data_IF_509747364693
#
_entry.id   IF_509747364693
#
_cell.length_a   1.000
_cell.length_b   1.000
_cell.length_c   1.000
_cell.angle_alpha   90.00
_cell.angle_beta   90.00
_cell.angle_gamma   90.00
#
_symmetry.space_group_name_H-M   'P 1'
#
loop_
_entity.id
_entity.type
_entity.pdbx_description
1 polymer ?
#
# COMPACT_ATOMS: atom_id res chain seq x y z
N UNK A 1 -1.63 -67.25 7.59
CA UNK A 1 -2.26 -66.42 7.23
C UNK A 1 -2.81 -65.41 8.38
N UNK A 2 -2.19 -63.93 8.33
CA UNK A 2 -2.19 -62.83 9.26
C UNK A 2 -1.87 -61.85 8.26
N UNK A 3 -2.63 -60.48 7.84
CA UNK A 3 -2.73 -60.15 7.31
C UNK A 3 -2.29 -58.74 8.25
N UNK A 4 -1.48 -57.82 7.99
CA UNK A 4 -0.64 -56.43 8.38
C UNK A 4 -1.34 -55.53 7.33
N UNK A 5 -2.42 -54.72 7.58
CA UNK A 5 -2.63 -53.56 7.06
C UNK A 5 -2.09 -52.04 7.45
N UNK A 6 -2.01 -51.28 6.91
CA UNK A 6 -2.29 -50.42 6.67
C UNK A 6 -1.37 -49.07 7.79
N UNK A 7 -0.60 -48.13 7.21
CA UNK A 7 -0.46 -46.63 7.86
C UNK A 7 -0.12 -45.76 6.51
N UNK A 8 -1.58 -45.22 6.43
CA UNK A 8 -1.65 -43.91 5.52
C UNK A 8 -0.93 -42.98 5.73
N UNK A 9 0.33 -42.42 5.27
CA UNK A 9 1.28 -41.11 5.88
C UNK A 9 0.12 -39.82 5.17
N UNK A 10 -0.62 -38.94 5.42
CA UNK A 10 -1.32 -37.91 5.15
C UNK A 10 -0.20 -36.45 5.69
N UNK A 11 0.44 -36.36 4.66
CA UNK A 11 0.90 -35.29 4.79
C UNK A 11 -0.11 -33.75 4.93
N UNK A 12 0.21 -33.16 6.29
CA UNK A 12 -0.34 -31.64 6.22
C UNK A 12 0.51 -30.61 5.83
N UNK A 13 0.30 -30.27 4.97
CA UNK A 13 1.23 -28.34 4.12
C UNK A 13 0.01 -28.00 5.43
N UNK A 14 0.91 -26.89 6.13
CA UNK A 14 0.30 -25.91 6.99
C UNK A 14 0.62 -24.82 5.73
N UNK A 15 -0.74 -24.18 4.93
CA UNK A 15 -0.50 -23.06 3.89
C UNK A 15 -0.41 -22.29 5.30
N UNK A 16 0.33 -21.42 5.23
CA UNK A 16 0.05 -19.64 5.88
C UNK A 16 -0.29 -18.95 4.84
N UNK A 17 -1.59 -18.50 4.60
CA UNK A 17 -2.16 -17.58 4.06
C UNK A 17 -1.68 -16.13 4.57
N UNK A 18 -0.88 -15.74 4.23
CA UNK A 18 -0.49 -14.36 4.43
C UNK A 18 -1.92 -13.42 4.03
N UNK A 19 -3.21 -12.89 4.75
CA UNK A 19 -3.34 -12.07 4.72
C UNK A 19 -2.91 -10.19 4.12
N UNK A 20 -3.17 -10.25 2.92
CA UNK A 20 -2.58 -9.02 2.66
C UNK A 20 -4.15 -8.23 2.76
N UNK A 21 -4.09 -7.07 4.22
CA UNK A 21 -5.16 -6.62 4.54
C UNK A 21 -4.84 -5.02 3.83
N UNK A 22 -5.63 -4.92 2.33
CA UNK A 22 -5.73 -3.75 1.93
C UNK A 22 -6.25 -2.55 3.24
N UNK A 23 -5.11 -1.68 3.88
CA UNK A 23 -5.54 -0.18 4.27
C UNK A 23 -6.27 0.71 3.79
N UNK A 24 -7.38 0.45 3.54
CA UNK A 24 -8.12 1.25 3.02
C UNK A 24 -8.02 2.84 3.22
N UNK A 25 -7.31 3.43 2.55
CA UNK A 25 -6.91 4.63 2.27
C UNK A 25 -8.52 5.50 2.72
N UNK A 26 -9.09 5.83 3.50
CA UNK A 26 -10.34 6.77 3.63
C UNK A 26 -10.16 7.79 2.63
N UNK A 27 -10.51 7.77 1.34
CA UNK A 27 -10.67 8.91 0.77
C UNK A 27 -12.34 9.21 1.15
N UNK A 28 -12.19 9.98 2.65
CA UNK A 28 -13.41 10.92 3.19
C UNK A 28 -13.99 11.85 2.07
N UNK A 29 -14.79 11.81 1.92
CA UNK A 29 -15.55 12.28 0.64
C UNK A 29 -15.55 13.66 0.61
N UNK A 30 -14.28 14.65 -0.02
CA UNK A 30 -14.02 15.84 0.00
C UNK A 30 -13.27 16.80 0.81
N UNK A 31 -12.33 15.93 1.79
CA UNK A 31 -11.44 16.18 2.07
C UNK A 31 -10.04 16.01 1.75
N UNK A 32 -9.30 16.42 1.05
CA UNK A 32 -7.84 15.89 0.20
C UNK A 32 -6.60 16.29 1.42
N UNK A 33 -5.96 15.54 1.70
CA UNK A 33 -4.56 15.73 2.34
C UNK A 33 -3.15 15.41 1.80
N UNK A 34 -2.53 16.10 1.38
CA UNK A 34 -1.02 16.38 0.92
C UNK A 34 -0.18 16.42 1.62
N UNK A 35 1.01 15.66 1.70
CA UNK A 35 1.09 14.03 1.32
C UNK A 35 -0.13 13.51 2.80
N UNK A 36 -0.11 12.34 1.83
CA UNK A 36 -0.76 11.40 3.10
C UNK A 36 -0.32 10.46 3.60
N UNK A 37 1.74 10.76 3.96
CA UNK A 37 2.36 10.56 4.78
C UNK A 37 3.44 12.03 4.85
N UNK A 38 3.30 11.77 5.90
CA UNK A 38 4.28 13.19 6.42
C UNK A 38 5.41 13.06 7.45
N UNK A 39 6.75 13.42 7.00
CA UNK A 39 7.84 13.48 8.01
C UNK A 39 7.76 14.13 9.45
N UNK A 40 8.34 14.54 10.39
CA UNK A 40 8.58 15.44 11.27
C UNK A 40 9.43 16.45 10.58
N UNK A 41 8.55 17.94 11.05
CA UNK A 41 9.17 18.80 10.34
C UNK A 41 8.71 19.26 8.74
N UNK A 42 7.71 18.26 8.33
CA UNK A 42 7.42 18.43 6.75
C UNK A 42 5.99 19.48 6.84
N UNK A 43 5.82 20.53 5.94
CA UNK A 43 4.93 21.13 5.35
C UNK A 43 3.48 20.13 4.98
N UNK A 44 2.24 20.02 5.86
CA UNK A 44 1.01 18.98 5.47
C UNK A 44 0.15 20.69 4.84
N UNK A 45 -0.45 20.13 3.60
CA UNK A 45 -1.48 20.58 2.67
C UNK A 45 -2.83 19.97 2.81
N UNK A 46 -3.97 20.70 3.48
CA UNK A 46 -5.04 19.97 3.65
C UNK A 46 -6.16 21.26 2.39
N UNK A 47 -7.01 20.85 1.45
CA UNK A 47 -7.72 20.94 0.89
C UNK A 47 -8.77 20.63 1.16
N UNK A 48 -10.34 21.36 0.66
CA UNK A 48 -11.80 20.46 0.78
C UNK A 48 -12.58 21.24 -0.53
N UNK A 49 -13.49 20.30 -0.77
CA UNK A 49 -14.77 21.52 -1.75
C UNK A 49 -16.25 21.28 -1.12
N UNK A 50 -16.22 20.19 0.20
CA UNK A 50 -17.30 20.03 1.29
C UNK A 50 -17.85 21.13 1.77
N UNK A 51 -17.13 22.39 1.95
CA UNK A 51 -17.29 23.53 2.89
C UNK A 51 -18.95 24.47 2.13
N UNK A 52 -18.99 24.16 0.78
CA UNK A 52 -19.43 24.94 -0.44
C UNK A 52 -19.08 26.21 -0.76
N UNK A 53 -19.36 26.87 -1.67
CA UNK A 53 -19.29 27.57 -2.83
C UNK A 53 -19.00 29.20 -2.17
N UNK A 54 -19.93 29.12 -1.21
CA UNK A 54 -19.81 30.99 -0.47
C UNK A 54 -19.53 30.22 1.23
N UNK A 55 -18.53 29.99 1.22
CA UNK A 55 -17.63 29.33 2.38
C UNK A 55 -16.31 30.08 1.94
N UNK A 56 -15.88 31.37 2.76
CA UNK A 56 -14.67 31.58 2.14
C UNK A 56 -13.20 31.69 3.45
N UNK A 57 -14.10 30.59 4.76
CA UNK A 57 -13.21 30.28 5.67
C UNK A 57 -13.60 28.80 6.42
N UNK A 58 -12.03 28.46 7.05
CA UNK A 58 -12.65 26.87 7.66
C UNK A 58 -11.81 27.03 8.64
N UNK A 59 -11.78 25.82 9.60
CA UNK A 59 -10.90 25.82 11.05
C UNK A 59 -10.74 24.33 10.38
N UNK A 60 -9.61 24.23 10.58
CA UNK A 60 -8.36 22.73 10.79
C UNK A 60 -7.72 22.38 12.05
N UNK A 61 -8.06 21.33 12.54
CA UNK A 61 -7.13 20.85 14.00
C UNK A 61 -6.66 19.65 13.73
N UNK A 62 -5.33 19.31 14.08
CA UNK A 62 -4.77 17.95 14.32
C UNK A 62 -4.17 17.96 15.86
N UNK A 63 -4.25 16.86 16.21
CA UNK A 63 -3.76 16.37 17.30
C UNK A 63 -1.61 16.61 17.61
N UNK A 64 -0.71 16.19 16.18
CA UNK A 64 0.01 16.26 16.01
C UNK A 64 0.45 17.78 15.77
N UNK A 65 -0.30 18.81 14.80
CA UNK A 65 -0.08 19.60 14.40
C UNK A 65 -0.46 20.80 15.09
N UNK A 66 -1.33 20.85 15.88
CA UNK A 66 -2.36 22.13 16.83
C UNK A 66 -3.46 22.28 15.19
N UNK A 67 -3.53 23.82 15.64
CA UNK A 67 -4.73 24.33 14.68
C UNK A 67 -4.51 25.23 13.63
N UNK A 68 -5.05 24.97 12.71
CA UNK A 68 -4.55 25.73 11.40
C UNK A 68 -5.95 26.44 10.98
N UNK A 69 -5.65 27.39 10.05
CA UNK A 69 -6.66 28.01 9.34
C UNK A 69 -7.26 27.76 7.27
N UNK A 70 -8.15 27.66 7.04
CA UNK A 70 -8.31 27.26 5.72
C UNK A 70 -8.94 28.50 4.67
N UNK A 71 -8.09 29.14 4.09
CA UNK A 71 -8.61 30.38 3.21
C UNK A 71 -9.26 29.71 1.80
N UNK A 72 -9.98 30.49 0.85
CA UNK A 72 -10.05 30.46 -0.43
C UNK A 72 -8.67 29.70 -1.41
N UNK A 73 -8.86 28.34 -1.59
CA UNK A 73 -7.94 27.76 -2.81
C UNK A 73 -7.75 28.19 -3.98
N UNK A 74 -7.09 27.54 -4.78
CA UNK A 74 -6.79 27.51 -6.53
C UNK A 74 -7.92 27.80 -7.46
N UNK A 75 -9.14 26.46 -6.96
CA UNK A 75 -10.23 26.43 -7.29
C UNK A 75 -11.06 26.88 -6.78
N UNK A 76 -12.38 27.25 -7.35
CA UNK A 76 -13.30 28.25 -7.32
C UNK A 76 -14.20 26.80 -5.81
N UNK A 77 -14.57 27.78 -4.77
CA UNK A 77 -15.53 26.80 -3.75
C UNK A 77 -14.29 25.73 -2.68
N UNK A 78 -12.96 25.93 -3.46
CA UNK A 78 -12.34 25.18 -2.73
C UNK A 78 -11.45 25.75 -1.74
N UNK A 79 -11.55 25.30 -0.30
CA UNK A 79 -10.68 25.88 1.10
C UNK A 79 -9.83 25.10 1.20
N UNK A 80 -8.30 25.76 0.95
CA UNK A 80 -6.82 25.29 1.83
C UNK A 80 -6.00 25.86 2.77
N UNK A 81 -5.50 25.10 3.39
CA UNK A 81 -4.72 25.46 4.51
C UNK A 81 -3.37 24.48 4.84
N UNK A 82 -2.77 24.99 5.11
CA UNK A 82 -1.19 24.51 6.00
C UNK A 82 -0.66 24.61 7.34
N UNK A 83 -0.34 23.36 7.45
CA UNK A 83 0.46 23.52 8.79
C UNK A 83 1.52 22.61 8.76
N UNK A 84 2.47 22.51 9.60
CA UNK A 84 3.73 21.52 9.95
C UNK A 84 3.85 20.83 10.85
N UNK A 85 3.94 19.50 10.59
CA UNK A 85 4.32 18.80 11.45
C UNK A 85 5.42 19.11 12.15
N UNK A 86 5.30 18.81 14.06
CA UNK A 86 5.90 19.31 14.67
C UNK A 86 7.26 18.00 14.34
N UNK A 87 8.50 18.85 14.70
CA UNK A 87 9.86 17.85 14.69
C UNK A 87 9.84 16.76 15.59
N UNK A 88 9.28 16.20 16.73
CA UNK A 88 9.45 15.21 17.78
C UNK A 88 8.20 14.44 17.73
N UNK A 89 7.29 15.01 16.37
CA UNK A 89 5.87 14.11 16.21
C UNK A 89 6.53 12.53 16.58
N UNK A 90 5.63 11.66 16.69
CA UNK A 90 5.74 10.75 16.90
C UNK A 90 4.98 9.70 15.63
N UNK A 91 5.78 8.75 15.16
CA UNK A 91 5.13 7.98 14.12
C UNK A 91 4.16 7.21 14.73
N UNK A 92 2.89 7.12 13.62
CA UNK A 92 1.81 7.23 14.04
C UNK A 92 0.93 7.99 12.78
N UNK A 93 -0.59 7.38 12.91
CA UNK A 93 -1.88 7.70 12.39
C UNK A 93 -2.07 9.36 12.97
N UNK A 94 -2.27 10.09 12.43
CA UNK A 94 -3.14 11.28 13.44
C UNK A 94 -4.42 12.16 12.66
N UNK A 95 -4.88 12.36 13.14
CA UNK A 95 -6.92 13.02 12.86
C UNK A 95 -6.88 14.21 12.39
N UNK A 96 -7.16 14.68 11.27
CA UNK A 96 -7.36 16.10 11.14
C UNK A 96 -9.15 16.55 10.79
N UNK A 97 -9.35 16.96 11.24
CA UNK A 97 -10.84 17.95 11.83
C UNK A 97 -10.98 18.90 11.34
N UNK A 98 -11.81 19.25 10.09
CA UNK A 98 -12.24 19.81 9.61
C UNK A 98 -13.25 20.87 10.03
N UNK A 99 -13.50 21.85 10.58
CA UNK A 99 -14.90 22.76 10.42
C UNK A 99 -15.32 23.66 9.81
N UNK A 100 -16.45 23.63 8.84
CA UNK A 100 -16.93 24.67 7.94
C UNK A 100 -18.32 25.57 8.40
N UNK A 101 -18.09 26.87 8.28
CA UNK A 101 -19.70 27.49 8.83
C UNK A 101 -20.56 26.93 7.90
N UNK A 102 -22.11 26.93 8.21
CA UNK A 102 -22.42 26.47 9.49
C UNK A 102 -22.62 25.68 10.37
N UNK A 103 -22.14 24.52 9.73
CA UNK A 103 -22.61 23.26 10.26
C UNK A 103 -22.04 21.85 9.77
N UNK A 104 -21.07 22.09 9.22
CA UNK A 104 -19.91 21.20 7.98
C UNK A 104 -18.99 20.93 9.02
N UNK A 105 -18.83 19.42 9.34
CA UNK A 105 -17.65 18.82 9.62
C UNK A 105 -17.17 17.85 9.24
N UNK A 106 -15.84 17.79 8.95
CA UNK A 106 -15.29 16.60 8.15
C UNK A 106 -13.58 16.21 9.45
N UNK A 107 -13.34 14.82 9.09
CA UNK A 107 -12.40 14.67 9.29
C UNK A 107 -11.75 13.35 8.44
N UNK A 108 -10.40 13.42 8.86
CA UNK A 108 -9.72 12.52 7.53
C UNK A 108 -7.98 11.94 8.32
N UNK A 109 -7.46 11.33 7.69
CA UNK A 109 -6.20 10.83 8.36
C UNK A 109 -5.34 11.21 8.17
N UNK A 110 -3.55 10.92 8.35
CA UNK A 110 -2.49 10.72 7.94
C UNK A 110 -1.78 10.25 8.54
N UNK A 111 -0.41 9.62 8.09
CA UNK A 111 0.45 9.29 8.68
C UNK A 111 1.81 10.21 8.99
N UNK A 112 2.13 9.99 9.75
CA UNK A 112 3.50 10.51 10.49
C UNK A 112 4.33 9.83 10.37
N UNK A 113 5.14 9.55 9.36
CA UNK A 113 6.09 8.41 8.87
C UNK A 113 7.74 9.07 9.54
N UNK A 114 8.76 8.52 10.01
CA UNK A 114 10.02 8.71 10.21
C UNK A 114 10.78 7.72 8.94
N UNK A 115 10.77 8.70 7.63
CA UNK A 115 11.58 7.84 6.60
C UNK A 115 13.13 8.28 7.66
N UNK A 116 13.64 7.24 7.13
CA UNK A 116 15.54 7.09 6.64
C UNK A 116 15.57 8.03 5.63
N UNK A 117 16.29 9.37 5.84
CA UNK A 117 16.29 10.58 4.87
C UNK A 117 17.15 9.34 3.88
N UNK A 118 16.53 8.61 2.49
CA UNK A 118 16.65 8.31 1.48
C UNK A 118 16.05 8.88 0.43
N UNK A 119 16.03 9.52 -0.04
CA UNK A 119 15.15 10.61 -1.46
C UNK A 119 14.84 9.16 -2.18
N UNK A 120 13.20 8.87 -2.15
CA UNK A 120 12.79 8.16 -3.33
C UNK A 120 11.35 9.42 -3.15
N UNK A 121 11.53 10.18 -4.37
CA UNK A 121 10.56 10.90 -4.92
C UNK A 121 9.42 9.76 -5.65
N UNK A 122 8.61 9.76 -3.92
CA UNK A 122 7.25 9.15 -4.68
C UNK A 122 5.90 10.34 -5.35
N UNK A 123 6.56 10.25 -6.41
CA UNK A 123 5.34 11.30 -7.33
C UNK A 123 4.38 10.57 -7.11
N UNK A 124 3.40 11.35 -6.74
CA UNK A 124 1.75 10.58 -7.02
C UNK A 124 1.24 10.30 -8.76
N UNK A 125 0.34 9.61 -8.49
CA UNK A 125 -0.85 9.22 -9.59
C UNK A 125 -0.10 8.74 -11.41
N UNK A 126 0.44 7.61 -12.04
CA UNK A 126 0.37 7.24 -13.10
C UNK A 126 0.05 5.56 -13.36
N UNK A 127 -1.01 5.22 -13.76
CA UNK A 127 -1.08 3.68 -14.33
C UNK A 127 -0.25 4.11 -15.72
N UNK A 128 0.86 3.48 -15.74
CA UNK A 128 1.32 2.86 -16.75
C UNK A 128 3.17 2.77 -16.12
N UNK A 129 3.28 1.26 -16.71
CA UNK A 129 4.83 0.53 -16.46
C UNK A 129 5.41 0.68 -15.50
N UNK A 130 5.66 -0.25 -15.23
CA UNK A 130 7.00 -0.63 -14.36
C UNK A 130 8.12 -0.41 -14.99
N UNK A 131 8.89 0.62 -15.32
CA UNK A 131 10.45 1.25 -15.70
C UNK A 131 11.06 0.48 -15.35
N UNK A 132 11.37 -0.85 -15.76
CA UNK A 132 12.97 -1.65 -15.39
C UNK A 132 13.61 -1.15 -15.93
N UNK A 133 14.16 0.01 -15.02
CA UNK A 133 15.52 0.91 -15.38
C UNK A 133 16.62 0.57 -14.13
N UNK A 134 17.03 -0.84 -13.40
CA UNK A 134 18.16 -0.77 -12.40
C UNK A 134 18.26 -2.34 -12.25
N UNK A 135 17.93 -3.70 -13.34
CA UNK A 135 18.24 -4.77 -13.00
C UNK A 135 18.38 -5.64 -13.67
N UNK A 136 19.93 -5.41 -14.75
CA UNK A 136 20.82 -6.11 -15.50
C UNK A 136 21.17 -7.36 -14.59
N UNK A 137 20.65 -8.18 -15.66
CA UNK A 137 21.86 -9.85 -15.07
C UNK A 137 20.48 -10.39 -14.56
N UNK A 138 19.87 -11.39 -15.48
CA UNK A 138 19.29 -12.60 -14.54
C UNK A 138 18.04 -13.34 -15.26
N UNK A 139 18.34 -13.97 -16.84
CA UNK A 139 16.92 -14.09 -17.68
C UNK A 139 17.49 -15.75 -17.32
N UNK A 140 16.43 -16.75 -16.52
CA UNK A 140 16.53 -17.65 -16.93
C UNK A 140 15.03 -18.33 -17.41
N UNK A 141 14.44 -18.19 -18.43
CA UNK A 141 13.28 -19.06 -19.11
C UNK A 141 13.42 -20.15 -18.52
N UNK A 142 12.46 -21.03 -17.91
CA UNK A 142 12.23 -22.14 -17.81
C UNK A 142 10.44 -22.83 -18.09
N UNK A 143 11.07 -23.44 -19.82
CA UNK A 143 10.23 -24.25 -20.33
C UNK A 143 10.60 -25.53 -19.62
N UNK A 144 9.10 -25.67 -18.81
CA UNK A 144 9.03 -27.40 -18.21
C UNK A 144 8.11 -28.02 -18.94
N UNK A 145 8.26 -29.06 -19.98
CA UNK A 145 7.76 -30.20 -21.06
C UNK A 145 6.99 -30.69 -20.63
N UNK A 146 5.89 -31.11 -20.63
CA UNK A 146 4.83 -32.37 -20.56
C UNK A 146 5.65 -33.49 -21.33
N UNK A 147 5.15 -34.27 -21.52
CA UNK A 147 5.80 -35.72 -21.52
C UNK A 147 6.67 -36.78 -21.22
N UNK A 148 6.67 -37.29 -19.70
CA UNK A 148 7.22 -38.25 -19.41
C UNK A 148 6.24 -39.92 -19.42
N UNK A 149 6.48 -40.15 -20.70
CA UNK A 149 5.59 -41.52 -20.70
C UNK A 149 6.25 -42.50 -21.91
N UNK A 150 7.42 -42.77 -22.76
CA UNK A 150 7.77 -43.52 -23.52
C UNK A 150 8.80 -43.93 -23.13
N UNK A 151 9.80 -44.24 -21.69
CA UNK A 151 11.02 -44.76 -21.68
C UNK A 151 11.26 -45.89 -20.61
N UNK A 152 10.18 -46.89 -21.16
CA UNK A 152 10.22 -48.03 -20.49
C UNK A 152 10.02 -49.44 -21.27
N UNK A 153 10.55 -49.20 -22.42
CA UNK A 153 10.93 -50.27 -22.98
C UNK A 153 11.75 -50.53 -23.92
N UNK A 154 13.08 -49.85 -23.67
CA UNK A 154 14.28 -49.95 -24.02
C UNK A 154 15.17 -50.85 -23.33
N UNK A 155 14.99 -51.35 -21.71
CA UNK A 155 15.27 -51.53 -20.80
C UNK A 155 15.30 -53.49 -21.10
N UNK A 156 14.15 -53.91 -22.55
CA UNK A 156 14.28 -55.27 -22.40
C UNK A 156 14.82 -56.07 -23.40
N UNK A 157 15.73 -55.22 -24.27
CA UNK A 157 16.90 -55.88 -24.79
C UNK A 157 18.37 -56.03 -24.46
N UNK A 158 18.65 -55.46 -23.35
CA UNK A 158 20.19 -55.55 -22.70
C UNK A 158 19.95 -56.62 -21.21
N UNK A 159 19.35 -57.46 -21.55
CA UNK A 159 19.19 -58.35 -20.64
C UNK A 159 19.41 -59.77 -21.46
N UNK A 160 20.19 -59.97 -22.43
CA UNK A 160 20.95 -61.14 -23.28
C UNK A 160 22.55 -60.90 -23.45
N UNK A 161 23.08 -61.71 -22.57
CA UNK A 161 24.58 -61.97 -22.67
C UNK A 161 25.34 -62.25 -21.15
N UNK A 162 25.85 -63.34 -21.05
CA UNK A 162 26.96 -63.91 -20.34
C UNK A 162 27.57 -62.97 -18.94
N UNK A 163 27.87 -63.57 -18.22
CA UNK A 163 28.13 -65.19 -17.69
C UNK A 163 28.36 -65.73 -16.64
#
# INVERSE_FOLDING_TARGET
MHTARVVHGSALALGALALSVPTASAEEAGLRISPERAAPGSTVTVSTTACGPDVTYGKGSTEAGGTFHLFEGANKGELAGTFEVPADARAGSDTITVKCPPRIKMTGTYAVTRHPSGAVAAGGGGTAQADTGRTALGGVLIAGAAAGGAMKLRRRMRAGGRS
#
